data_IF_365640638356
#
_entry.id   IF_365640638356
#
_cell.length_a   1.000
_cell.length_b   1.000
_cell.length_c   1.000
_cell.angle_alpha   90.00
_cell.angle_beta   90.00
_cell.angle_gamma   90.00
#
_symmetry.space_group_name_H-M   'P 1'
#
loop_
_entity.id
_entity.type
_entity.pdbx_description
1 polymer ?
#
# COMPACT_ATOMS: atom_id res chain seq x y z
N UNK A 1 -10.73 -19.29 3.39
CA UNK A 1 -11.11 -17.93 3.40
C UNK A 1 -9.82 -17.28 3.83
N UNK A 2 -8.75 -16.28 3.13
CA UNK A 2 -7.69 -16.29 3.99
C UNK A 2 -8.16 -15.28 5.45
N UNK A 3 -7.27 -15.82 6.64
CA UNK A 3 -7.55 -15.63 7.76
C UNK A 3 -7.59 -14.18 7.87
N UNK A 4 -6.44 -13.65 7.44
CA UNK A 4 -6.17 -11.77 7.19
C UNK A 4 -7.19 -11.29 6.48
N UNK A 5 -7.86 -11.49 5.79
CA UNK A 5 -8.90 -10.86 5.10
C UNK A 5 -10.66 -10.60 6.43
N UNK A 6 -10.40 -11.87 7.21
CA UNK A 6 -11.34 -11.89 8.38
C UNK A 6 -11.26 -10.41 9.08
N UNK A 7 -9.56 -10.86 9.98
CA UNK A 7 -9.13 -10.23 10.73
C UNK A 7 -9.35 -8.45 10.37
N UNK A 8 -8.82 -8.15 9.38
CA UNK A 8 -9.28 -6.60 8.61
C UNK A 8 -10.51 -6.17 8.75
N UNK A 9 -11.63 -6.78 8.32
CA UNK A 9 -12.83 -6.90 7.83
C UNK A 9 -13.81 -6.39 9.56
N UNK A 10 -13.14 -7.35 10.46
CA UNK A 10 -13.24 -6.89 12.12
C UNK A 10 -12.56 -5.96 12.12
N UNK A 11 -11.43 -5.34 12.40
CA UNK A 11 -10.82 -3.92 12.57
C UNK A 11 -11.90 -3.13 12.16
N UNK A 12 -11.94 -3.31 10.71
CA UNK A 12 -12.90 -2.14 10.03
C UNK A 12 -14.58 -1.94 10.51
N UNK A 13 -15.16 -2.88 10.81
CA UNK A 13 -16.46 -2.91 10.91
C UNK A 13 -16.83 -3.22 12.29
N UNK A 14 -16.18 -2.43 13.19
CA UNK A 14 -16.33 -1.98 14.79
C UNK A 14 -17.16 -0.90 14.89
N UNK A 15 -18.08 -1.56 15.73
CA UNK A 15 -19.38 -0.71 16.12
C UNK A 15 -18.36 0.31 17.34
N UNK A 16 -18.19 0.56 17.34
CA UNK A 16 -16.81 1.38 18.22
C UNK A 16 -16.28 2.31 16.90
N UNK A 17 -16.31 3.56 17.01
CA UNK A 17 -15.59 4.34 15.91
C UNK A 17 -14.28 4.44 16.80
N UNK A 18 -13.70 4.38 17.75
CA UNK A 18 -12.51 4.79 18.36
C UNK A 18 -11.65 3.33 18.13
N UNK A 19 -12.56 2.48 17.67
CA UNK A 19 -11.65 0.96 17.90
C UNK A 19 -11.50 0.30 16.13
N UNK A 20 -11.86 1.48 15.09
CA UNK A 20 -11.59 1.35 13.95
C UNK A 20 -10.15 1.49 13.63
N UNK A 21 -9.54 0.47 12.80
CA UNK A 21 -8.69 0.51 12.62
C UNK A 21 -8.30 1.90 11.81
N UNK A 22 -7.11 2.46 11.69
CA UNK A 22 -6.96 4.05 10.73
C UNK A 22 -7.17 3.42 8.95
N UNK A 23 -6.83 4.15 8.26
CA UNK A 23 -7.27 4.07 7.10
C UNK A 23 -5.20 3.33 6.72
N UNK A 24 -4.38 3.98 7.15
CA UNK A 24 -2.97 4.14 6.99
C UNK A 24 -2.95 2.53 7.75
N UNK A 25 -3.20 2.02 8.75
CA UNK A 25 -3.12 0.63 9.56
C UNK A 25 -3.93 -0.34 8.63
N UNK A 26 -4.88 -0.19 8.04
CA UNK A 26 -5.99 -1.11 7.23
C UNK A 26 -4.90 -1.19 5.74
N UNK A 27 -4.42 -0.12 5.05
CA UNK A 27 -3.40 -0.32 3.99
C UNK A 27 -2.28 -0.85 4.61
N UNK A 28 -1.83 -0.99 5.66
CA UNK A 28 -0.31 -1.90 5.64
C UNK A 28 -1.34 -2.60 6.72
N UNK A 29 -2.08 -3.70 6.19
CA UNK A 29 -2.24 -4.99 6.65
C UNK A 29 -1.80 -6.19 6.07
N UNK A 30 -1.51 -7.54 6.67
CA UNK A 30 -0.69 -8.42 5.87
C UNK A 30 -1.82 -8.76 4.49
N UNK A 31 -2.82 -8.70 4.90
CA UNK A 31 -4.12 -8.49 3.71
C UNK A 31 -3.45 -8.47 2.20
N UNK A 32 -3.02 -7.12 2.33
CA UNK A 32 -2.10 -6.64 0.93
C UNK A 32 -1.08 -6.37 1.19
N UNK A 33 -0.11 -7.98 1.43
CA UNK A 33 1.33 -7.75 1.49
C UNK A 33 1.51 -8.53 0.16
N UNK A 34 0.55 -9.65 -0.29
CA UNK A 34 0.56 -9.88 -1.78
C UNK A 34 0.23 -8.88 -2.72
N UNK A 35 -0.26 -7.34 -2.67
CA UNK A 35 0.08 -6.12 -3.84
C UNK A 35 1.25 -5.28 -3.58
N UNK A 36 2.21 -6.04 -2.47
CA UNK A 36 3.75 -5.34 -2.43
C UNK A 36 4.63 -6.37 -2.82
N UNK A 37 4.25 -7.68 -3.39
CA UNK A 37 5.10 -8.40 -3.80
C UNK A 37 5.92 -8.14 -5.36
N UNK A 38 6.84 -7.94 -5.76
CA UNK A 38 7.54 -7.06 -6.74
C UNK A 38 6.89 -8.08 -7.94
N UNK A 39 6.37 -9.84 -7.75
CA UNK A 39 5.84 -10.13 -9.06
C UNK A 39 4.26 -10.20 -8.85
N UNK A 40 4.14 -9.39 -8.00
CA UNK A 40 2.39 -9.26 -8.19
C UNK A 40 1.68 -8.75 -9.21
N UNK A 41 0.74 -9.18 -10.14
CA UNK A 41 0.15 -8.41 -12.10
C UNK A 41 -1.15 -9.29 -11.37
N UNK A 42 -1.73 -7.79 -12.06
CA UNK A 42 -3.34 -8.10 -12.08
C UNK A 42 -3.77 -9.62 -12.60
N UNK A 43 -4.84 -10.50 -12.44
CA UNK A 43 -5.12 -11.95 -13.10
C UNK A 43 -5.57 -11.96 -14.27
N UNK A 44 -5.50 -10.83 -14.95
CA UNK A 44 -5.36 -10.05 -16.25
C UNK A 44 -3.99 -10.54 -17.16
N UNK A 45 -2.53 -10.49 -16.26
CA UNK A 45 -1.37 -10.27 -16.88
C UNK A 45 -0.67 -9.02 -17.07
N UNK A 46 -1.48 -7.76 -16.01
CA UNK A 46 -1.31 -6.56 -16.70
C UNK A 46 -0.44 -5.99 -15.36
N UNK A 47 0.52 -5.22 -15.41
CA UNK A 47 1.49 -4.36 -14.14
C UNK A 47 0.45 -3.86 -13.31
N UNK A 48 0.44 -3.80 -12.23
CA UNK A 48 -0.63 -3.29 -10.61
C UNK A 48 -0.22 -1.78 -11.03
N UNK A 49 -1.73 -0.87 -11.36
CA UNK A 49 -1.38 0.55 -11.45
C UNK A 49 -0.56 1.27 -9.95
N UNK A 50 -0.28 2.52 -10.17
CA UNK A 50 1.06 3.18 -9.17
C UNK A 50 0.06 2.77 -7.55
N UNK A 51 0.16 2.26 -7.51
CA UNK A 51 -0.43 1.88 -5.61
C UNK A 51 0.02 2.33 -4.67
N UNK A 52 1.15 3.11 -4.37
CA UNK A 52 2.26 3.10 -3.62
C UNK A 52 2.79 4.97 -3.37
N UNK A 53 1.90 5.61 -4.36
CA UNK A 53 2.29 7.26 -4.32
C UNK A 53 1.61 7.83 -3.29
N UNK A 54 2.34 7.48 -2.03
CA UNK A 54 1.53 8.18 -0.68
C UNK A 54 2.13 9.12 -1.19
N UNK A 55 1.91 10.23 -1.01
CA UNK A 55 2.32 11.88 -0.61
C UNK A 55 3.14 11.85 1.16
N UNK A 56 4.41 11.97 1.29
CA UNK A 56 4.89 11.83 2.58
C UNK A 56 4.22 12.93 3.35
N UNK A 57 3.73 14.60 2.71
CA UNK A 57 3.43 15.41 3.65
C UNK A 57 2.26 15.33 3.96
N UNK A 58 1.33 14.51 3.18
CA UNK A 58 0.14 15.08 3.43
C UNK A 58 -1.06 13.71 3.77
N UNK A 59 -0.14 12.56 3.12
CA UNK A 59 -1.05 11.01 3.33
C UNK A 59 0.05 10.72 4.80
N UNK A 60 1.28 10.87 4.85
CA UNK A 60 1.77 9.94 6.21
C UNK A 60 2.22 10.90 7.23
N UNK A 61 1.74 12.18 7.75
CA UNK A 61 2.17 13.22 8.19
C UNK A 61 1.62 12.33 9.93
N UNK A 62 0.38 11.89 10.17
CA UNK A 62 0.24 10.99 11.16
C UNK A 62 0.37 9.62 11.31
N UNK A 63 1.50 9.08 10.93
CA UNK A 63 1.95 7.50 10.68
C UNK A 63 3.20 7.16 11.22
N UNK A 64 3.36 6.42 12.05
CA UNK A 64 4.26 5.65 12.34
C UNK A 64 5.58 5.66 11.55
N UNK A 65 6.94 5.86 11.73
CA UNK A 65 7.53 5.70 10.86
C UNK A 65 8.40 3.88 10.17
N UNK A 66 7.33 3.01 11.05
CA UNK A 66 7.19 1.70 11.08
C UNK A 66 5.86 0.85 10.13
N UNK A 67 4.68 1.86 10.39
CA UNK A 67 3.50 1.83 9.12
C UNK A 67 4.19 2.29 7.78
N UNK A 68 4.82 4.04 8.03
CA UNK A 68 5.33 4.81 6.47
C UNK A 68 6.62 2.79 5.97
N UNK A 69 7.13 2.43 6.72
CA UNK A 69 8.25 1.84 5.88
C UNK A 69 7.39 0.31 5.37
N UNK A 70 6.39 -0.23 5.98
CA UNK A 70 5.59 -1.16 5.26
C UNK A 70 4.78 -0.65 4.06
N UNK A 71 4.61 0.50 4.54
CA UNK A 71 3.26 1.54 3.59
C UNK A 71 4.30 1.01 1.89
N UNK A 72 5.66 1.72 1.92
CA UNK A 72 6.48 2.14 1.07
C UNK A 72 7.56 1.22 1.02
N UNK A 73 7.29 0.19 0.48
CA UNK A 73 8.44 -0.79 0.22
C UNK A 73 9.69 -0.29 -0.47
N UNK A 74 11.23 -0.48 -0.57
CA UNK A 74 12.29 -0.24 -1.25
C UNK A 74 12.37 -0.18 -2.44
N UNK A 75 11.33 -0.99 -3.05
CA UNK A 75 11.15 -0.90 -4.46
C UNK A 75 9.99 -0.64 -5.14
N UNK A 76 9.51 0.53 -4.24
CA UNK A 76 8.60 1.02 -5.01
C UNK A 76 9.61 2.47 -4.44
N UNK A 77 9.90 2.73 -3.54
CA UNK A 77 10.82 4.02 -3.48
C UNK A 77 11.77 4.04 -4.62
N UNK A 78 11.79 3.17 -4.99
CA UNK A 78 13.33 3.06 -6.16
C UNK A 78 12.42 3.57 -7.46
N UNK A 79 11.11 3.16 -7.59
CA UNK A 79 9.96 3.36 -8.58
C UNK A 79 9.37 4.74 -8.54
N UNK A 80 9.01 5.30 -7.73
CA UNK A 80 8.48 6.80 -7.95
C UNK A 80 9.94 7.59 -7.84
N UNK A 81 11.34 7.47 -7.46
CA UNK A 81 12.13 8.13 -7.71
C UNK A 81 12.47 8.29 -9.32
N UNK A 82 12.05 8.37 -10.45
CA UNK A 82 11.68 8.54 -11.34
C UNK A 82 10.80 9.10 -12.15
N UNK A 83 11.30 10.53 -12.05
CA UNK A 83 10.53 11.48 -13.16
C UNK A 83 11.01 11.09 -14.21
N UNK A 84 10.00 11.07 -15.03
CA UNK A 84 9.67 10.76 -16.57
C UNK A 84 11.43 10.85 -17.45
N UNK A 85 11.90 9.75 -17.44
CA UNK A 85 12.86 9.69 -18.88
C UNK A 85 11.55 9.43 -19.95
N UNK A 86 10.93 10.48 -20.71
CA UNK A 86 10.81 10.46 -21.88
C UNK A 86 11.29 8.89 -22.92
N UNK A 87 10.59 8.48 -23.54
CA UNK A 87 10.47 7.57 -24.95
C UNK A 87 11.35 9.29 -26.04
N UNK A 88 12.21 9.83 -26.09
CA UNK A 88 13.16 10.07 -26.44
C UNK A 88 14.52 9.28 -27.40
N UNK A 89 13.75 8.82 -28.80
CA UNK A 89 14.84 8.63 -30.08
C UNK A 89 16.00 7.91 -29.01
N UNK A 90 15.77 6.55 -29.85
CA UNK A 90 16.79 6.34 -31.30
C UNK A 90 15.68 5.06 -32.48
#
# INVERSE_FOLDING_TARGET
>A
MPPEAMDLASQLLQYSPSLRCTALEACAHPFFDELREPNAHLPDGRPFPPLFNFKQEEELSGASQELIDKLIPAHVKRKIGLPYAHLAGT
#
